data_IF_545513189435
#
_entry.id   IF_545513189435
#
_cell.length_a   1.000
_cell.length_b   1.000
_cell.length_c   1.000
_cell.angle_alpha   90.00
_cell.angle_beta   90.00
_cell.angle_gamma   90.00
#
_symmetry.space_group_name_H-M   'P 1'
#
loop_
_entity.id
_entity.type
_entity.pdbx_description
1 polymer ?
#
# COMPACT_ATOMS: atom_id res chain seq x y z
N UNK A 1 40.76 -8.22 31.64
CA UNK A 1 41.14 -9.00 30.34
C UNK A 1 42.62 -9.01 30.27
N UNK A 2 43.17 -10.10 30.31
CA UNK A 2 44.89 -10.37 29.79
C UNK A 2 45.13 -9.66 28.57
N UNK A 3 46.38 -9.21 28.30
CA UNK A 3 46.77 -9.02 27.31
C UNK A 3 46.87 -9.68 26.19
N UNK A 4 47.22 -11.13 26.43
CA UNK A 4 47.28 -12.21 25.41
C UNK A 4 45.84 -12.60 24.97
N UNK A 5 44.46 -12.01 25.78
CA UNK A 5 43.17 -11.77 25.20
C UNK A 5 42.74 -10.81 23.80
N UNK A 6 43.35 -9.85 24.54
CA UNK A 6 43.06 -8.85 23.84
C UNK A 6 43.99 -8.98 22.26
N UNK A 7 45.03 -9.34 22.38
CA UNK A 7 45.69 -9.72 21.29
C UNK A 7 45.26 -10.61 20.61
N UNK A 8 44.71 -11.31 21.05
CA UNK A 8 43.83 -12.62 19.70
C UNK A 8 42.85 -11.98 19.53
N UNK A 9 42.30 -11.73 20.34
CA UNK A 9 40.88 -10.75 19.52
C UNK A 9 40.93 -10.02 18.55
N UNK A 10 42.55 -9.04 18.33
CA UNK A 10 42.65 -8.03 17.30
C UNK A 10 43.51 -8.78 15.99
N UNK A 11 43.86 -9.71 15.91
CA UNK A 11 44.93 -10.40 15.50
C UNK A 11 44.13 -12.02 15.06
N UNK A 12 43.21 -12.28 15.39
CA UNK A 12 42.57 -13.38 15.40
C UNK A 12 42.33 -13.42 13.36
N UNK A 13 42.41 -12.96 12.57
CA UNK A 13 42.53 -13.14 10.95
C UNK A 13 43.56 -13.16 10.67
N UNK A 14 44.77 -12.98 11.36
CA UNK A 14 46.40 -13.20 10.68
C UNK A 14 46.56 -14.83 11.27
N UNK A 15 45.56 -15.64 11.55
CA UNK A 15 46.03 -16.75 12.08
C UNK A 15 45.41 -17.91 11.04
N UNK A 16 45.72 -18.49 10.38
CA UNK A 16 45.44 -18.93 8.64
C UNK A 16 45.92 -20.14 9.27
N UNK A 17 44.86 -21.42 9.16
CA UNK A 17 45.03 -22.40 9.48
C UNK A 17 45.75 -23.17 8.33
N UNK A 18 46.40 -24.61 7.99
CA UNK A 18 46.54 -25.19 6.82
C UNK A 18 45.62 -24.92 5.45
N UNK A 19 44.48 -25.08 5.72
CA UNK A 19 43.61 -25.37 5.01
C UNK A 19 43.13 -23.26 4.18
N UNK A 20 43.79 -22.56 4.56
CA UNK A 20 44.35 -21.05 4.44
C UNK A 20 43.02 -20.63 5.12
N UNK A 21 42.67 -20.87 5.51
CA UNK A 21 41.21 -20.31 6.45
C UNK A 21 41.98 -19.57 7.43
N UNK A 22 41.26 -18.42 7.27
CA UNK A 22 41.62 -17.26 8.40
C UNK A 22 41.18 -17.82 9.57
N UNK A 23 41.01 -17.46 10.92
CA UNK A 23 40.34 -17.89 12.64
C UNK A 23 39.43 -16.84 12.16
N UNK A 24 38.12 -17.11 12.64
CA UNK A 24 36.36 -16.46 12.92
C UNK A 24 35.98 -16.55 14.57
N UNK A 25 35.87 -15.30 14.97
CA UNK A 25 35.71 -15.41 16.24
C UNK A 25 33.85 -14.87 16.54
N UNK A 26 32.89 -16.23 17.02
CA UNK A 26 31.74 -15.80 16.67
C UNK A 26 31.51 -15.75 18.68
N UNK A 27 30.67 -14.70 18.88
CA UNK A 27 30.38 -14.62 20.31
C UNK A 27 28.91 -14.51 20.50
N UNK A 28 28.45 -15.88 21.21
CA UNK A 28 26.95 -15.62 21.27
C UNK A 28 26.55 -15.35 22.69
N UNK A 29 25.46 -14.11 23.22
CA UNK A 29 25.00 -13.69 24.27
C UNK A 29 24.10 -13.22 23.75
N UNK A 30 23.08 -12.78 25.25
CA UNK A 30 21.76 -12.56 25.25
C UNK A 30 21.50 -10.71 24.77
N UNK A 31 23.04 -10.25 25.63
CA UNK A 31 22.69 -8.79 24.73
C UNK A 31 24.34 -8.41 25.40
N UNK A 32 24.71 -7.74 23.84
CA UNK A 32 26.05 -7.55 23.61
C UNK A 32 26.60 -6.46 25.01
N UNK A 33 25.34 -5.74 25.50
CA UNK A 33 25.93 -4.85 26.61
C UNK A 33 26.70 -5.43 27.70
N UNK A 34 26.34 -6.59 27.74
CA UNK A 34 27.15 -7.65 28.67
C UNK A 34 28.40 -8.17 28.47
N UNK A 35 29.19 -7.97 27.39
CA UNK A 35 30.78 -8.25 27.16
C UNK A 35 31.26 -6.63 27.54
N UNK A 36 32.54 -6.92 27.88
CA UNK A 36 33.55 -5.65 27.82
C UNK A 36 33.75 -4.82 26.69
N UNK A 37 33.88 -2.99 26.86
CA UNK A 37 34.15 -2.21 26.23
C UNK A 37 35.12 -2.71 25.06
N UNK A 38 36.37 -3.56 25.04
CA UNK A 38 36.82 -4.16 23.89
C UNK A 38 36.20 -5.15 23.29
N UNK A 39 35.95 -6.10 23.41
CA UNK A 39 35.58 -7.25 22.76
C UNK A 39 34.40 -6.51 21.67
N UNK A 40 33.41 -5.72 22.33
CA UNK A 40 32.74 -4.79 21.53
C UNK A 40 33.18 -4.23 20.58
N UNK A 41 34.15 -3.11 20.92
CA UNK A 41 34.70 -2.32 20.04
C UNK A 41 35.40 -3.01 18.54
N UNK A 42 35.56 -4.30 18.76
CA UNK A 42 35.80 -5.57 17.60
C UNK A 42 34.97 -5.66 16.73
N UNK A 43 33.52 -5.44 17.22
CA UNK A 43 32.42 -6.23 16.76
C UNK A 43 32.19 -6.38 15.43
N UNK A 44 32.28 -6.72 14.15
CA UNK A 44 32.33 -6.03 12.68
C UNK A 44 30.95 -6.48 12.57
N UNK A 45 30.64 -7.13 12.81
CA UNK A 45 28.81 -7.75 12.56
C UNK A 45 27.98 -8.37 13.42
N UNK A 46 26.39 -7.62 13.65
CA UNK A 46 25.69 -7.99 14.89
C UNK A 46 24.60 -8.96 14.23
N UNK A 47 24.15 -10.15 14.50
CA UNK A 47 23.35 -11.06 14.57
C UNK A 47 22.86 -11.01 15.54
N UNK A 48 21.29 -10.03 15.02
CA UNK A 48 20.31 -10.56 16.17
C UNK A 48 18.56 -11.78 15.95
N UNK A 49 18.74 -12.63 16.21
CA UNK A 49 17.58 -13.50 16.23
C UNK A 49 16.69 -13.15 16.90
N UNK A 50 15.10 -13.02 16.79
CA UNK A 50 14.01 -12.87 17.06
C UNK A 50 12.85 -13.72 16.56
N UNK A 51 12.51 -14.88 17.55
CA UNK A 51 11.46 -15.95 17.30
C UNK A 51 10.18 -15.15 16.95
N UNK A 52 9.70 -16.02 15.58
CA UNK A 52 8.09 -15.14 15.17
C UNK A 52 7.03 -15.77 16.29
N UNK A 53 6.57 -15.99 17.61
CA UNK A 53 6.07 -16.58 18.21
C UNK A 53 4.93 -15.31 18.43
N UNK A 54 5.67 -14.23 18.57
CA UNK A 54 4.67 -13.04 18.52
C UNK A 54 3.58 -12.89 17.66
N UNK A 55 4.10 -13.49 16.20
CA UNK A 55 3.15 -13.37 15.10
C UNK A 55 2.28 -15.18 15.05
N UNK A 56 2.53 -15.83 15.72
CA UNK A 56 1.86 -17.25 16.04
C UNK A 56 2.68 -18.26 14.92
N UNK A 57 3.98 -17.43 14.72
CA UNK A 57 4.80 -18.30 13.97
C UNK A 57 5.78 -18.68 14.80
N UNK A 58 5.86 -20.23 15.55
CA UNK A 58 6.42 -20.54 16.56
C UNK A 58 7.82 -21.31 15.80
N UNK A 59 7.82 -21.97 14.18
CA UNK A 59 8.50 -22.66 13.71
C UNK A 59 9.48 -21.91 13.22
N UNK A 60 9.48 -20.66 12.98
CA UNK A 60 10.01 -19.40 12.03
C UNK A 60 10.53 -18.25 12.74
N UNK A 61 12.26 -18.09 12.41
CA UNK A 61 13.21 -17.04 13.54
C UNK A 61 13.18 -15.94 12.15
N UNK A 62 13.40 -14.46 12.62
CA UNK A 62 14.04 -13.42 11.83
C UNK A 62 15.55 -12.98 12.40
N UNK A 63 16.53 -13.13 11.51
CA UNK A 63 17.14 -12.54 11.76
C UNK A 63 17.77 -11.32 11.25
N UNK A 64 18.00 -10.11 12.22
CA UNK A 64 18.67 -8.97 11.60
C UNK A 64 19.99 -8.86 11.87
N UNK A 65 20.33 -8.20 10.90
CA UNK A 65 22.08 -8.08 10.48
C UNK A 65 22.59 -6.66 10.24
N UNK A 66 23.14 -6.43 11.47
CA UNK A 66 23.73 -5.06 11.93
C UNK A 66 25.10 -4.84 11.69
N UNK A 67 25.49 -3.62 10.68
CA UNK A 67 27.17 -3.44 11.33
C UNK A 67 27.45 -2.65 12.04
N UNK A 68 28.69 -3.41 13.16
CA UNK A 68 29.20 -2.96 14.11
C UNK A 68 28.74 -3.41 15.12
N UNK A 69 28.64 -3.34 16.42
CA UNK A 69 28.52 -3.51 17.73
C UNK A 69 26.90 -2.87 18.03
N UNK A 70 26.06 -3.63 18.39
CA UNK A 70 24.43 -2.89 18.54
C UNK A 70 24.11 -3.06 19.89
N UNK A 71 23.51 -2.46 20.67
CA UNK A 71 23.63 -2.42 22.37
C UNK A 71 21.72 -2.41 22.64
N UNK A 72 21.13 -2.64 23.29
CA UNK A 72 19.94 -2.51 23.80
C UNK A 72 18.70 -3.42 23.03
N UNK A 73 17.52 -3.36 24.08
CA UNK A 73 16.28 -3.63 23.49
C UNK A 73 15.30 -3.45 21.97
N UNK A 74 15.75 -2.41 21.74
CA UNK A 74 15.32 -1.78 20.35
C UNK A 74 16.09 -1.08 19.45
N UNK A 75 16.92 -2.13 18.65
CA UNK A 75 18.07 -1.53 18.03
C UNK A 75 17.66 -0.42 16.64
N UNK A 76 18.33 0.90 16.62
CA UNK A 76 17.88 1.81 15.59
C UNK A 76 18.15 0.76 14.16
N UNK A 77 16.53 0.93 13.37
CA UNK A 77 16.30 0.25 12.31
C UNK A 77 17.44 0.88 10.68
N UNK A 78 17.63 2.00 11.02
CA UNK A 78 18.60 2.88 10.16
C UNK A 78 20.43 2.54 10.33
N UNK A 79 20.12 1.50 10.89
CA UNK A 79 21.54 0.89 11.48
C UNK A 79 21.49 -0.60 11.03
N UNK A 80 20.11 -0.91 10.54
CA UNK A 80 20.13 -2.45 10.00
C UNK A 80 20.43 -3.17 8.71
N UNK A 81 21.37 -3.61 8.29
CA UNK A 81 21.89 -3.82 6.96
C UNK A 81 21.05 -4.39 6.41
N UNK A 82 20.31 -5.68 6.49
CA UNK A 82 19.31 -6.95 5.92
C UNK A 82 18.49 -7.63 7.51
N UNK A 83 17.55 -8.17 6.92
CA UNK A 83 16.58 -9.11 7.31
C UNK A 83 16.54 -10.12 6.54
N UNK A 84 16.82 -10.94 7.35
CA UNK A 84 16.39 -12.65 6.72
C UNK A 84 15.60 -13.70 7.64
N UNK A 85 14.63 -14.04 7.12
CA UNK A 85 13.57 -14.53 7.79
C UNK A 85 13.87 -15.94 7.70
N UNK A 86 14.14 -16.98 8.64
CA UNK A 86 14.40 -18.37 8.58
C UNK A 86 13.54 -19.09 9.22
N UNK A 87 13.63 -20.67 8.93
CA UNK A 87 12.71 -21.70 9.56
C UNK A 87 13.90 -22.83 10.13
N UNK A 88 13.41 -22.93 11.66
CA UNK A 88 14.24 -23.96 12.03
C UNK A 88 14.29 -25.51 11.31
N UNK A 89 15.13 -25.92 10.97
CA UNK A 89 15.84 -27.14 10.16
C UNK A 89 15.78 -28.47 11.17
N UNK A 90 15.09 -29.47 10.57
CA UNK A 90 14.76 -30.53 11.44
C UNK A 90 16.05 -31.65 12.07
N UNK A 91 17.58 -31.02 11.27
CA UNK A 91 18.23 -32.12 11.00
C UNK A 91 19.40 -31.15 12.02
N UNK A 92 19.19 -30.02 12.28
CA UNK A 92 19.98 -29.15 13.35
C UNK A 92 19.59 -29.74 14.96
N UNK A 93 18.21 -30.10 15.26
CA UNK A 93 17.60 -30.61 16.34
C UNK A 93 18.81 -31.60 17.00
N UNK A 94 19.51 -32.24 15.75
CA UNK A 94 20.33 -33.66 16.64
C UNK A 94 21.53 -33.19 17.18
N UNK A 95 21.72 -32.22 16.70
CA UNK A 95 23.41 -31.15 17.59
C UNK A 95 23.03 -30.57 18.70
N UNK A 96 21.91 -30.94 18.87
CA UNK A 96 21.39 -29.43 20.39
C UNK A 96 20.58 -29.97 21.42
N UNK A 97 21.19 -30.14 22.77
CA UNK A 97 20.52 -30.34 23.55
C UNK A 97 20.01 -29.44 24.51
N UNK A 98 18.80 -29.34 24.81
CA UNK A 98 18.13 -27.63 25.07
C UNK A 98 18.23 -27.98 26.37
N UNK A 99 17.90 -28.94 27.39
CA UNK A 99 17.19 -29.10 28.69
C UNK A 99 18.24 -30.02 29.25
N UNK A 100 19.06 -29.45 30.47
CA UNK A 100 19.95 -30.42 30.95
C UNK A 100 19.40 -30.58 32.48
N UNK A 101 18.44 -29.37 32.52
CA UNK A 101 17.97 -28.96 33.65
C UNK A 101 16.29 -29.26 34.57
N UNK A 102 15.99 -30.27 33.51
CA UNK A 102 14.44 -30.95 33.78
C UNK A 102 14.64 -32.06 34.50
N UNK A 103 14.35 -32.56 35.83
CA UNK A 103 14.03 -33.59 36.52
C UNK A 103 13.31 -34.62 35.50
N UNK A 104 12.38 -34.44 34.56
CA UNK A 104 11.60 -35.23 33.89
C UNK A 104 12.74 -35.28 32.30
N UNK A 105 12.22 -36.46 31.79
CA UNK A 105 13.16 -37.11 30.54
C UNK A 105 12.42 -36.80 29.59
N UNK A 106 11.38 -36.24 29.66
CA UNK A 106 10.67 -35.37 28.51
C UNK A 106 11.24 -34.10 28.58
N UNK A 107 11.11 -33.44 27.05
CA UNK A 107 11.43 -31.95 26.80
C UNK A 107 10.13 -31.03 27.47
N UNK A 108 10.59 -30.28 28.33
CA UNK A 108 9.31 -29.63 29.42
C UNK A 108 9.13 -28.60 28.08
N UNK A 109 7.44 -28.43 28.06
CA UNK A 109 5.99 -27.59 27.05
C UNK A 109 6.87 -26.08 27.43
N UNK A 110 7.60 -25.43 26.31
CA UNK A 110 7.77 -24.09 26.46
C UNK A 110 6.81 -23.93 25.44
N UNK A 111 5.74 -24.11 25.53
CA UNK A 111 4.61 -23.53 24.49
C UNK A 111 4.30 -22.62 25.53
N UNK A 112 4.32 -20.95 24.96
CA UNK A 112 4.01 -19.87 25.54
C UNK A 112 2.17 -19.78 26.26
N UNK A 113 2.31 -20.11 27.24
CA UNK A 113 0.73 -20.37 28.41
C UNK A 113 -0.03 -18.99 27.75
N UNK A 114 0.33 -17.65 27.65
CA UNK A 114 -0.19 -16.47 27.52
C UNK A 114 -0.39 -16.10 25.63
N UNK A 115 -1.73 -16.26 25.39
CA UNK A 115 -2.10 -16.21 24.18
C UNK A 115 -2.37 -15.11 23.38
N UNK A 116 -2.91 -14.16 24.14
CA UNK A 116 -3.20 -13.06 24.38
C UNK A 116 -2.51 -12.09 23.02
N UNK A 117 -1.30 -11.95 22.91
CA UNK A 117 -0.31 -11.95 22.19
C UNK A 117 -0.09 -11.81 20.58
N UNK A 118 -0.82 -12.93 20.44
CA UNK A 118 -0.80 -13.94 18.79
C UNK A 118 -1.81 -12.92 18.34
N UNK A 119 -1.61 -11.95 17.81
CA UNK A 119 -2.68 -11.35 16.41
C UNK A 119 -3.18 -12.19 15.49
N UNK A 120 -2.76 -12.92 15.50
CA UNK A 120 -3.85 -14.52 14.47
C UNK A 120 -5.04 -15.13 15.09
N UNK A 121 -4.45 -15.30 16.46
CA UNK A 121 -5.45 -15.75 17.42
C UNK A 121 -6.31 -14.69 18.39
N UNK A 122 -6.67 -13.74 17.78
CA UNK A 122 -7.41 -12.87 18.47
C UNK A 122 -9.20 -13.35 17.65
N UNK A 123 -10.04 -13.24 18.74
CA UNK A 123 -11.20 -13.15 18.29
C UNK A 123 -11.67 -12.19 17.12
N UNK A 124 -11.57 -11.05 17.54
CA UNK A 124 -12.30 -10.42 15.76
C UNK A 124 -11.59 -10.71 14.76
N UNK A 125 -10.35 -11.35 14.47
CA UNK A 125 -9.94 -11.78 13.14
C UNK A 125 -10.75 -13.28 13.23
N UNK A 126 -10.64 -14.14 13.61
CA UNK A 126 -11.45 -15.56 13.76
C UNK A 126 -12.41 -15.38 13.76
N UNK A 127 -13.46 -14.35 14.26
CA UNK A 127 -15.26 -14.53 13.81
C UNK A 127 -15.25 -12.98 13.15
N UNK A 128 -14.55 -12.18 13.70
CA UNK A 128 -15.13 -11.04 12.89
C UNK A 128 -15.07 -10.60 11.12
N UNK A 129 -13.99 -11.31 11.07
CA UNK A 129 -13.15 -11.26 9.31
C UNK A 129 -14.25 -12.40 8.50
N UNK A 130 -14.44 -13.49 8.86
CA UNK A 130 -15.14 -14.21 8.14
C UNK A 130 -16.94 -13.43 8.67
N UNK A 131 -17.80 -12.99 9.66
CA UNK A 131 -18.70 -12.26 9.61
C UNK A 131 -18.56 -11.46 8.28
N UNK A 132 -17.89 -10.33 8.40
CA UNK A 132 -17.77 -9.69 7.26
C UNK A 132 -17.65 -10.03 5.60
N UNK A 133 -16.65 -11.10 5.19
CA UNK A 133 -16.95 -11.73 4.25
C UNK A 133 -18.65 -11.84 4.21
N UNK A 134 -19.14 -12.96 5.06
CA UNK A 134 -20.34 -13.91 5.00
C UNK A 134 -21.29 -12.13 4.47
N UNK A 135 -21.48 -11.09 5.80
CA UNK A 135 -21.62 -9.74 5.46
C UNK A 135 -21.82 -9.59 3.85
N UNK A 136 -20.96 -9.17 3.67
CA UNK A 136 -20.66 -8.15 1.73
C UNK A 136 -21.31 -9.30 1.12
N UNK A 137 -21.44 -10.65 0.86
CA UNK A 137 -21.73 -11.68 0.42
C UNK A 137 -23.10 -11.57 0.03
N UNK A 138 -23.96 -11.29 1.21
CA UNK A 138 -25.40 -11.29 1.21
C UNK A 138 -25.64 -9.77 1.22
N UNK A 139 -24.60 -8.85 0.95
CA UNK A 139 -25.34 -7.51 0.56
C UNK A 139 -25.19 -7.94 -1.43
N UNK A 140 -24.09 -8.19 -1.45
CA UNK A 140 -24.04 -9.02 -3.25
C UNK A 140 -25.41 -9.33 -3.85
N UNK A 141 -25.70 -10.65 -2.75
CA UNK A 141 -26.56 -10.99 -3.13
C UNK A 141 -27.67 -10.61 -3.35
N UNK A 142 -28.33 -9.38 -2.44
CA UNK A 142 -29.85 -8.88 -2.02
C UNK A 142 -29.63 -8.22 -3.42
N UNK A 143 -28.41 -7.51 -3.58
CA UNK A 143 -28.44 -6.35 -4.94
C UNK A 143 -28.26 -7.12 -6.01
N UNK A 144 -27.52 -8.11 -6.56
CA UNK A 144 -28.25 -8.93 -7.75
C UNK A 144 -29.52 -9.52 -7.60
N UNK A 145 -29.98 -10.01 -6.66
CA UNK A 145 -31.69 -10.48 -6.77
C UNK A 145 -32.57 -8.82 -7.03
N UNK A 146 -32.22 -8.06 -6.16
CA UNK A 146 -33.37 -6.61 -6.65
C UNK A 146 -33.01 -6.11 -7.84
N UNK A 147 -31.47 -6.21 -8.56
CA UNK A 147 -31.56 -5.93 -10.46
C UNK A 147 -31.58 -6.77 -11.01
N UNK A 148 -32.30 -8.30 -10.76
CA UNK A 148 -33.08 -9.36 -11.48
C UNK A 148 -34.59 -9.09 -11.75
N UNK A 149 -34.95 -8.56 -10.39
CA UNK A 149 -36.51 -8.20 -9.92
C UNK A 149 -36.90 -6.61 -11.14
N UNK A 150 -35.54 -5.69 -11.37
CA UNK A 150 -35.48 -4.72 -12.41
C UNK A 150 -35.91 -4.77 -13.90
N UNK A 151 -34.39 -6.15 -13.81
CA UNK A 151 -34.62 -6.26 -15.25
C UNK A 151 -35.49 -7.53 -16.24
N UNK A 152 -35.92 -8.38 -15.07
CA UNK A 152 -36.97 -9.25 -15.31
C UNK A 152 -38.56 -9.03 -15.91
N UNK A 153 -39.00 -8.00 -15.72
CA UNK A 153 -39.88 -7.56 -15.94
C UNK A 153 -40.17 -6.28 -17.82
N UNK A 154 -39.41 -7.14 -18.25
CA UNK A 154 -39.37 -6.98 -20.26
C UNK A 154 -39.85 -7.76 -21.31
N UNK A 155 -41.12 -8.45 -20.60
CA UNK A 155 -41.70 -8.91 -21.51
C UNK A 155 -43.54 -8.17 -21.64
N UNK A 156 -43.73 -7.39 -22.44
CA UNK A 156 -44.93 -7.05 -22.89
C UNK A 156 -44.97 -5.51 -23.62
N UNK A 157 -44.10 -5.86 -24.33
CA UNK A 157 -44.54 -4.29 -25.56
C UNK A 157 -45.39 -5.13 -26.82
N UNK A 158 -46.57 -5.31 -26.54
CA UNK A 158 -47.44 -5.57 -27.20
C UNK A 158 -48.28 -4.45 -27.82
N UNK A 159 -48.26 -3.56 -29.29
CA UNK A 159 -48.57 -2.84 -29.49
C UNK A 159 -49.83 -2.24 -29.15
N UNK A 160 -50.07 -1.34 -28.48
CA UNK A 160 -51.84 -1.11 -28.20
C UNK A 160 -51.67 0.73 -28.94
N UNK A 161 -51.77 0.71 -30.53
CA UNK A 161 -52.08 2.02 -31.04
C UNK A 161 -53.33 2.60 -29.86
N UNK A 162 -53.52 3.98 -29.17
CA UNK A 162 -53.65 4.61 -28.80
C UNK A 162 -54.42 5.68 -29.83
N UNK A 163 -55.85 6.30 -30.35
CA UNK A 163 -55.88 7.24 -31.39
C UNK A 163 -55.50 8.14 -31.07
N UNK A 164 -54.54 8.80 -32.17
CA UNK A 164 -54.33 10.71 -32.03
C UNK A 164 -55.67 11.54 -31.61
N UNK A 165 -55.27 12.04 -30.37
CA UNK A 165 -55.81 13.46 -30.26
C UNK A 165 -54.91 14.65 -30.38
N UNK A 166 -55.50 15.28 -31.60
CA UNK A 166 -54.53 16.13 -31.94
C UNK A 166 -54.74 17.25 -31.22
N UNK A 167 -53.74 17.64 -30.20
CA UNK A 167 -54.10 18.85 -29.07
C UNK A 167 -52.40 19.49 -29.77
N UNK A 168 -53.06 20.80 -30.11
CA UNK A 168 -52.18 21.99 -31.32
C UNK A 168 -51.23 21.57 -30.90
N UNK A 169 -50.00 22.03 -32.08
CA UNK A 169 -48.54 22.73 -31.98
C UNK A 169 -48.92 24.57 -30.62
N UNK A 170 -48.82 24.11 -29.74
CA UNK A 170 -48.14 24.96 -28.90
C UNK A 170 -46.50 25.11 -29.64
N UNK A 171 -45.67 25.92 -30.14
CA UNK A 171 -44.64 25.68 -30.99
C UNK A 171 -43.45 25.56 -29.32
N UNK A 172 -42.83 24.44 -29.51
CA UNK A 172 -41.87 24.13 -28.47
C UNK A 172 -40.47 24.95 -28.56
N UNK A 173 -40.89 26.06 -28.02
CA UNK A 173 -39.33 26.73 -27.93
C UNK A 173 -38.20 26.03 -27.56
N UNK A 174 -37.13 25.48 -28.71
CA UNK A 174 -35.89 25.47 -29.16
C UNK A 174 -35.70 25.55 -27.16
N UNK A 175 -35.21 24.65 -26.32
CA UNK A 175 -34.44 24.85 -25.28
C UNK A 175 -33.57 25.78 -25.39
N UNK A 176 -33.65 26.88 -24.48
CA UNK A 176 -33.14 27.86 -24.29
C UNK A 176 -31.78 27.26 -23.73
N UNK A 177 -30.50 27.75 -24.99
CA UNK A 177 -29.24 27.39 -24.32
C UNK A 177 -29.10 28.53 -23.26
N UNK A 178 -28.73 27.92 -21.69
CA UNK A 178 -28.78 28.31 -20.62
C UNK A 178 -27.22 28.81 -20.47
N UNK A 179 -26.81 30.38 -20.63
CA UNK A 179 -25.64 31.29 -21.03
C UNK A 179 -24.68 30.67 -19.69
N UNK A 180 -23.59 30.30 -20.16
CA UNK A 180 -22.96 29.71 -18.87
C UNK A 180 -21.90 31.51 -18.86
N UNK A 181 -21.21 31.28 -18.11
CA UNK A 181 -20.06 32.35 -17.75
C UNK A 181 -19.08 32.27 -18.54
N UNK A 182 -18.76 30.94 -18.97
CA UNK A 182 -17.73 30.26 -19.66
C UNK A 182 -17.69 30.67 -21.29
N UNK A 183 -19.12 30.26 -21.39
CA UNK A 183 -19.11 30.58 -23.23
C UNK A 183 -18.40 31.64 -23.67
N UNK A 184 -17.74 30.95 -24.85
CA UNK A 184 -16.83 31.76 -26.01
C UNK A 184 -15.48 31.49 -25.50
N UNK A 185 -15.07 30.56 -24.18
CA UNK A 185 -13.79 30.21 -23.55
C UNK A 185 -13.01 28.77 -23.77
N UNK A 186 -12.26 28.60 -24.42
CA UNK A 186 -11.33 27.35 -24.37
C UNK A 186 -11.59 26.32 -22.91
N UNK A 187 -12.23 25.04 -22.69
CA UNK A 187 -11.94 24.87 -21.39
C UNK A 187 -10.64 23.09 -21.38
N UNK A 188 -10.19 23.36 -20.81
CA UNK A 188 -8.95 22.60 -21.00
C UNK A 188 -8.44 21.64 -19.61
N UNK A 189 -7.84 20.21 -19.40
CA UNK A 189 -7.10 20.29 -18.07
C UNK A 189 -6.23 20.27 -17.98
N UNK A 190 -5.54 21.17 -17.31
CA UNK A 190 -4.37 21.85 -16.84
C UNK A 190 -3.48 21.29 -15.91
N UNK A 191 -3.91 20.25 -14.82
CA UNK A 191 -3.40 19.16 -14.28
C UNK A 191 -4.63 18.37 -13.88
N UNK A 192 -3.66 17.17 -13.56
CA UNK A 192 -4.46 15.82 -13.18
C UNK A 192 -3.86 15.01 -12.25
N UNK A 193 -4.52 15.02 -11.01
CA UNK A 193 -3.12 14.10 -9.92
C UNK A 193 -4.10 13.33 -9.24
N UNK A 194 -3.78 11.65 -9.32
CA UNK A 194 -4.60 10.44 -8.53
C UNK A 194 -4.73 9.11 -9.64
N UNK A 195 -5.22 8.08 -9.60
CA UNK A 195 -5.35 6.84 -10.21
C UNK A 195 -7.32 6.78 -10.40
N UNK A 196 -7.66 6.78 -11.78
CA UNK A 196 -8.63 7.24 -12.01
C UNK A 196 -9.28 4.81 -11.64
N UNK A 197 -10.29 4.41 -11.07
CA UNK A 197 -11.10 5.56 -10.76
C UNK A 197 -11.05 6.52 -9.18
N UNK A 198 -10.04 6.36 -8.22
CA UNK A 198 -9.48 6.57 -6.72
C UNK A 198 -9.21 7.52 -6.92
N UNK A 199 -9.87 8.96 -6.62
CA UNK A 199 -9.11 10.27 -5.94
C UNK A 199 -8.42 10.94 -7.20
N UNK A 200 -9.10 11.70 -8.36
CA UNK A 200 -8.19 11.99 -8.87
C UNK A 200 -8.96 13.57 -8.50
N UNK A 201 -7.45 14.65 -8.49
CA UNK A 201 -8.14 15.89 -8.71
C UNK A 201 -7.87 16.42 -9.52
N UNK A 202 -8.85 17.09 -10.17
CA UNK A 202 -8.55 17.93 -11.97
C UNK A 202 -8.75 19.54 -11.58
N UNK A 203 -7.39 20.26 -12.46
CA UNK A 203 -7.74 21.19 -12.49
C UNK A 203 -7.99 21.93 -14.03
N UNK A 204 -8.97 22.70 -14.28
CA UNK A 204 -9.50 23.32 -15.61
C UNK A 204 -8.97 24.50 -15.75
N UNK A 205 -8.35 24.65 -16.76
CA UNK A 205 -7.92 25.73 -17.63
C UNK A 205 -8.66 26.14 -18.08
N UNK A 206 -9.43 27.78 -18.02
CA UNK A 206 -10.26 28.60 -18.73
C UNK A 206 -9.85 29.35 -19.72
N UNK A 207 -9.23 29.35 -20.90
CA UNK A 207 -8.81 30.53 -21.68
C UNK A 207 -9.89 31.29 -22.07
N UNK A 208 -9.68 32.42 -22.06
CA UNK A 208 -10.47 33.30 -23.09
C UNK A 208 -10.07 34.88 -23.63
N UNK A 209 -9.86 35.54 -24.06
CA UNK A 209 -9.76 37.06 -24.71
C UNK A 209 -9.21 38.00 -23.86
N UNK A 210 -9.07 37.87 -22.77
CA UNK A 210 -8.76 38.30 -21.32
C UNK A 210 -7.38 37.79 -20.80
N UNK A 211 -7.44 36.61 -21.09
CA UNK A 211 -6.44 35.79 -20.32
C UNK A 211 -6.71 34.38 -19.80
N UNK A 212 -6.29 33.24 -19.24
CA UNK A 212 -6.36 32.64 -18.64
C UNK A 212 -6.71 32.04 -17.15
N UNK A 213 -8.02 31.34 -16.58
CA UNK A 213 -7.96 31.30 -15.07
C UNK A 213 -8.25 29.66 -15.02
N UNK A 214 -6.82 29.22 -14.01
CA UNK A 214 -7.49 28.01 -13.47
C UNK A 214 -8.35 27.68 -12.15
N UNK A 215 -9.24 26.16 -12.20
CA UNK A 215 -9.70 26.50 -11.43
C UNK A 215 -9.80 24.90 -10.82
N UNK A 216 -9.96 24.94 -9.30
CA UNK A 216 -9.80 23.47 -8.95
C UNK A 216 -11.49 22.94 -8.76
N UNK A 217 -11.66 21.56 -8.77
CA UNK A 217 -12.91 20.90 -8.16
C UNK A 217 -13.94 21.51 -6.93
N UNK A 218 -13.29 21.88 -6.02
CA UNK A 218 -13.89 22.78 -5.12
C UNK A 218 -14.25 24.27 -5.81
N UNK A 219 -14.01 25.12 -6.83
CA UNK A 219 -14.16 26.21 -6.84
C UNK A 219 -15.01 25.87 -8.10
N UNK A 220 -15.19 24.71 -8.70
CA UNK A 220 -16.20 24.64 -9.84
C UNK A 220 -17.91 23.90 -8.96
N UNK A 221 -17.39 23.33 -7.70
CA UNK A 221 -18.74 22.69 -6.87
C UNK A 221 -19.43 24.06 -6.96
N UNK A 222 -18.45 25.09 -6.02
CA UNK A 222 -19.06 26.23 -5.82
C UNK A 222 -19.73 27.31 -6.16
N UNK A 223 -19.14 27.20 -7.72
CA UNK A 223 -20.07 27.76 -8.88
C UNK A 223 -20.74 26.99 -9.47
N UNK A 224 -21.59 25.88 -9.01
CA UNK A 224 -22.80 25.03 -9.44
C UNK A 224 -22.26 23.97 -10.71
N UNK A 225 -21.12 23.86 -10.62
CA UNK A 225 -20.68 22.86 -12.12
C UNK A 225 -19.94 21.68 -11.00
N UNK A 226 -20.59 20.10 -10.86
CA UNK A 226 -19.83 19.41 -11.49
C UNK A 226 -18.76 18.27 -12.49
N UNK A 227 -17.77 17.94 -12.04
CA UNK A 227 -17.10 16.84 -13.07
C UNK A 227 -17.16 16.05 -12.80
N UNK A 228 -17.82 14.97 -13.58
CA UNK A 228 -18.16 13.72 -14.08
C UNK A 228 -16.74 12.96 -14.53
N UNK A 229 -15.62 11.99 -13.67
CA UNK A 229 -14.54 11.49 -14.63
C UNK A 229 -15.48 10.66 -15.78
N UNK A 230 -14.61 10.20 -16.64
CA UNK A 230 -14.62 9.53 -17.61
C UNK A 230 -13.28 8.84 -17.82
N UNK A 231 -12.35 9.08 -17.85
CA UNK A 231 -11.32 9.28 -18.15
C UNK A 231 -9.80 9.85 -17.46
N UNK A 232 -8.70 9.74 -17.45
CA UNK A 232 -7.54 10.62 -16.83
C UNK A 232 -7.47 12.18 -17.90
N UNK A 233 -7.79 11.84 -18.55
CA UNK A 233 -7.83 12.88 -19.80
C UNK A 233 -9.21 13.59 -20.39
N UNK A 234 -10.19 12.89 -19.49
CA UNK A 234 -11.36 13.50 -20.24
C UNK A 234 -12.94 13.23 -19.27
N UNK A 235 -13.19 14.73 -19.30
CA UNK A 235 -13.98 14.81 -17.85
C UNK A 235 -15.42 15.59 -18.65
N UNK A 236 -16.19 14.99 -17.96
CA UNK A 236 -17.35 15.37 -18.55
C UNK A 236 -18.11 16.62 -17.38
N UNK A 237 -18.18 17.92 -17.18
CA UNK A 237 -18.68 19.19 -16.65
C UNK A 237 -19.90 19.02 -17.06
N UNK A 238 -21.03 19.22 -15.60
CA UNK A 238 -22.21 19.53 -15.46
C UNK A 238 -22.79 20.53 -14.67
N UNK A 239 -23.65 21.16 -15.56
CA UNK A 239 -23.77 22.44 -14.92
C UNK A 239 -24.98 23.15 -15.22
N UNK A 240 -26.15 23.68 -14.19
CA UNK A 240 -27.35 24.27 -14.92
C UNK A 240 -27.96 23.86 -16.05
N UNK A 241 -27.89 22.56 -15.92
CA UNK A 241 -28.68 21.90 -17.09
C UNK A 241 -28.16 21.48 -18.44
N UNK A 242 -27.01 22.16 -18.64
CA UNK A 242 -25.97 21.60 -19.59
C UNK A 242 -25.00 21.31 -19.11
N UNK A 243 -24.61 20.22 -20.09
CA UNK A 243 -22.95 19.09 -19.72
C UNK A 243 -22.17 19.28 -21.21
N UNK A 244 -21.01 19.32 -20.73
CA UNK A 244 -19.87 19.72 -21.98
C UNK A 244 -18.42 18.90 -21.26
N UNK A 245 -18.13 18.22 -22.47
CA UNK A 245 -17.08 17.46 -22.35
C UNK A 245 -15.44 18.26 -22.41
N UNK A 246 -14.82 17.89 -21.66
CA UNK A 246 -13.80 19.13 -21.30
C UNK A 246 -12.49 17.55 -21.29
N UNK A 247 -11.20 17.68 -22.14
CA UNK A 247 -10.25 16.69 -22.79
C UNK A 247 -9.01 17.85 -22.25
N UNK A 248 -7.87 16.84 -21.93
CA UNK A 248 -6.45 17.34 -21.82
C UNK A 248 -6.26 18.26 -23.11
N UNK A 249 -4.41 19.48 -22.92
CA UNK A 249 -4.64 19.82 -24.27
C UNK A 249 -3.76 18.46 -25.14
N UNK A 250 -4.06 18.38 -26.48
CA UNK A 250 -3.25 18.11 -27.02
C UNK A 250 -2.39 18.51 -27.53
N UNK A 251 -1.06 17.90 -27.85
CA UNK A 251 -0.01 18.36 -28.74
C UNK A 251 -0.21 19.53 -30.12
N UNK A 252 0.49 20.87 -29.48
CA UNK A 252 -0.03 21.57 -30.18
C UNK A 252 0.18 21.78 -31.52
N UNK A 253 -0.97 21.77 -32.70
CA UNK A 253 -0.71 21.30 -33.85
C UNK A 253 -0.93 22.82 -34.59
N UNK A 254 0.34 23.80 -34.05
CA UNK A 254 0.57 25.30 -33.97
C UNK A 254 1.43 25.55 -33.87
N UNK A 255 2.68 25.00 -33.02
CA UNK A 255 3.93 25.89 -33.06
C UNK A 255 5.14 24.92 -33.59
N UNK A 256 5.51 25.74 -34.88
CA UNK A 256 7.00 24.76 -35.37
C UNK A 256 7.68 25.76 -34.14
N UNK A 257 8.57 24.95 -33.33
CA UNK A 257 9.45 25.37 -32.59
C UNK A 257 10.65 25.11 -33.52
N UNK A 258 10.85 25.92 -34.57
CA UNK A 258 12.62 25.78 -34.94
C UNK A 258 13.42 25.70 -34.14
N UNK A 259 13.95 24.96 -33.44
CA UNK A 259 14.67 25.08 -32.57
C UNK A 259 16.04 23.24 -32.57
N UNK A 260 15.98 22.91 -34.15
CA UNK A 260 17.13 22.08 -34.63
C UNK A 260 17.05 22.93 -36.00
N UNK A 261 17.63 23.94 -36.21
CA UNK A 261 19.11 24.09 -37.09
C UNK A 261 19.90 24.81 -36.58
N UNK A 262 21.07 24.56 -36.83
CA UNK A 262 22.51 24.48 -36.36
C UNK A 262 23.20 23.74 -34.96
#
# INVERSE_FOLDING_TARGET
>A
MLEQHKSFLAEHRHMVSEDGRSTEVVIVTQDLSQLASYPRSLVASTYRTTKMDIIGASKSFRVDVYEGAVTGNKPPVKQRVRQIPGKYKADIYKYYKSQTLSESANHGDESRTDDRINILKSKWLRVGFPFLIVFCLYIVYKGMSALGSFYGSSDDMASTQQPMQQQGDAPTRAPQRVRHWFDGMSISISFNMGTHPRNIVYRLAFAGPAGSVTMGTNELYRLGYSIEPIDACLVRLVGHGDSRLVMCPGPDTGKRDSIFDI
#
